data_IF_581718459509
#
_entry.id   IF_581718459509
#
_cell.length_a   1.000
_cell.length_b   1.000
_cell.length_c   1.000
_cell.angle_alpha   90.00
_cell.angle_beta   90.00
_cell.angle_gamma   90.00
#
_symmetry.space_group_name_H-M   'P 1'
#
loop_
_entity.id
_entity.type
_entity.pdbx_description
1 polymer ?
#
# COMPACT_ATOMS: atom_id res chain seq x y z
N UNK A 1 36.59 -35.56 -2.27
CA UNK A 1 37.41 -35.41 -1.25
C UNK A 1 36.92 -33.84 -0.72
N UNK A 2 36.28 -33.45 0.12
CA UNK A 2 36.04 -32.14 0.61
C UNK A 2 36.87 -31.03 0.74
N UNK A 3 36.65 -29.67 0.13
CA UNK A 3 37.31 -28.12 0.05
C UNK A 3 36.05 -27.41 0.77
N UNK A 4 36.38 -26.92 1.95
CA UNK A 4 35.62 -25.88 2.86
C UNK A 4 35.04 -25.33 2.63
N UNK A 5 33.82 -25.01 3.09
CA UNK A 5 33.05 -24.07 3.66
C UNK A 5 33.44 -22.69 3.30
N UNK A 6 32.57 -22.27 1.81
CA UNK A 6 32.78 -20.59 1.77
C UNK A 6 31.62 -19.61 2.69
N UNK A 7 32.60 -19.46 3.74
CA UNK A 7 31.79 -18.28 4.13
C UNK A 7 31.30 -17.31 3.60
N UNK A 8 29.87 -16.66 3.42
CA UNK A 8 29.99 -15.33 2.54
C UNK A 8 30.66 -14.61 3.25
N UNK A 9 31.56 -14.26 2.74
CA UNK A 9 32.61 -12.79 3.40
C UNK A 9 32.66 -11.43 2.08
N UNK A 10 32.82 -10.53 2.46
CA UNK A 10 32.86 -9.47 1.74
C UNK A 10 33.55 -9.28 0.03
N UNK A 11 32.69 -9.31 -0.78
CA UNK A 11 33.22 -9.87 -2.06
C UNK A 11 33.46 -8.46 -2.95
N UNK A 12 34.72 -8.17 -3.52
CA UNK A 12 34.60 -6.72 -4.09
C UNK A 12 35.41 -7.49 -6.00
N UNK A 13 34.82 -6.05 -6.46
CA UNK A 13 34.72 -6.12 -7.74
C UNK A 13 36.37 -6.36 -8.37
N UNK A 14 36.84 -7.38 -9.26
CA UNK A 14 38.55 -7.15 -9.48
C UNK A 14 38.63 -5.78 -10.56
N UNK A 15 39.09 -4.66 -9.65
CA UNK A 15 39.98 -3.81 -10.45
C UNK A 15 41.21 -3.98 -10.86
N UNK A 16 41.41 -3.21 -11.73
CA UNK A 16 43.21 -3.14 -12.37
C UNK A 16 43.88 -2.83 -11.62
N UNK A 17 44.01 -2.52 -10.38
CA UNK A 17 45.08 -2.67 -9.51
C UNK A 17 45.06 -3.82 -8.70
N UNK A 18 43.82 -4.44 -8.29
CA UNK A 18 43.75 -5.65 -7.59
C UNK A 18 44.21 -6.68 -8.11
N UNK A 19 43.76 -6.76 -10.05
CA UNK A 19 44.51 -7.94 -11.07
C UNK A 19 45.61 -7.72 -10.60
N UNK A 20 46.53 -6.78 -11.42
CA UNK A 20 48.08 -6.41 -11.50
C UNK A 20 48.93 -6.76 -10.15
N UNK A 21 48.28 -6.00 -9.01
CA UNK A 21 48.88 -6.99 -7.42
C UNK A 21 48.90 -8.55 -7.72
N UNK A 22 47.36 -8.90 -7.95
CA UNK A 22 47.59 -10.67 -7.94
C UNK A 22 48.30 -11.31 -8.37
N UNK A 23 48.02 -11.00 -9.83
CA UNK A 23 49.04 -11.09 -10.76
C UNK A 23 51.12 -11.41 -10.34
N UNK A 24 51.16 -10.02 -9.93
CA UNK A 24 52.69 -9.73 -8.91
C UNK A 24 52.83 -10.63 -8.06
N UNK A 25 51.88 -10.85 -7.22
CA UNK A 25 51.92 -11.18 -5.75
C UNK A 25 52.00 -13.33 -6.33
N UNK A 26 51.43 -13.56 -7.59
CA UNK A 26 51.40 -14.81 -8.09
C UNK A 26 52.78 -15.38 -8.65
N UNK A 27 53.86 -14.61 -9.24
CA UNK A 27 55.32 -14.27 -9.47
C UNK A 27 56.59 -14.46 -8.12
N UNK A 28 55.35 -13.85 -6.89
CA UNK A 28 56.79 -13.46 -6.10
C UNK A 28 57.20 -14.58 -5.43
N UNK A 29 58.23 -14.56 -4.98
CA UNK A 29 59.31 -15.54 -3.97
C UNK A 29 59.17 -16.04 -2.67
N UNK A 30 58.34 -14.71 -2.30
CA UNK A 30 58.45 -14.52 -1.17
C UNK A 30 57.36 -14.95 -0.46
N UNK A 31 56.19 -15.12 -1.10
CA UNK A 31 54.97 -15.88 -0.76
C UNK A 31 54.87 -17.68 -0.46
N UNK A 32 54.11 -18.03 0.14
CA UNK A 32 53.62 -19.75 0.41
C UNK A 32 53.38 -20.05 -1.21
N UNK A 33 53.62 -21.13 -1.41
CA UNK A 33 53.08 -21.63 -1.91
C UNK A 33 51.32 -21.61 -2.33
N UNK A 34 50.44 -21.82 -1.25
CA UNK A 34 49.46 -21.84 -1.40
C UNK A 34 48.34 -20.77 -1.65
N UNK A 35 49.04 -19.72 -0.94
CA UNK A 35 48.92 -18.60 -1.66
C UNK A 35 49.25 -17.93 -2.91
N UNK A 36 50.23 -18.28 -3.39
CA UNK A 36 50.61 -17.33 -4.71
C UNK A 36 49.58 -18.44 -6.06
N UNK A 37 49.20 -19.92 -5.72
CA UNK A 37 48.09 -20.28 -6.15
C UNK A 37 46.89 -20.23 -6.21
N UNK A 38 46.26 -19.39 -5.18
CA UNK A 38 45.27 -18.47 -4.49
C UNK A 38 45.28 -17.44 -5.75
N UNK A 39 46.41 -16.53 -5.41
CA UNK A 39 46.68 -15.18 -6.12
C UNK A 39 46.46 -15.56 -8.36
N UNK A 40 46.98 -16.62 -7.75
CA UNK A 40 46.83 -16.90 -9.71
C UNK A 40 45.51 -17.11 -10.03
N UNK A 41 44.46 -18.07 -9.30
CA UNK A 41 43.61 -17.95 -9.59
C UNK A 41 42.50 -17.26 -9.18
N UNK A 42 42.21 -16.45 -8.16
CA UNK A 42 41.83 -15.23 -8.07
C UNK A 42 42.34 -14.02 -9.28
N UNK A 43 43.41 -14.01 -10.11
CA UNK A 43 43.30 -12.93 -10.52
C UNK A 43 42.58 -12.95 -12.24
N UNK A 44 41.95 -14.10 -12.21
CA UNK A 44 41.21 -13.96 -13.56
C UNK A 44 39.60 -14.23 -13.50
N UNK A 45 39.49 -13.77 -11.83
CA UNK A 45 38.21 -13.90 -11.50
C UNK A 45 37.60 -12.15 -11.65
N UNK A 46 36.19 -12.13 -11.46
CA UNK A 46 36.02 -10.79 -11.99
C UNK A 46 35.15 -10.29 -10.38
N UNK A 47 34.84 -11.26 -9.36
CA UNK A 47 34.56 -10.66 -8.43
C UNK A 47 35.52 -11.67 -7.34
N UNK A 48 36.39 -10.60 -6.35
CA UNK A 48 37.38 -11.40 -5.25
C UNK A 48 36.82 -11.18 -4.02
N UNK A 49 37.25 -12.16 -2.68
CA UNK A 49 36.99 -12.21 -1.51
C UNK A 49 37.94 -11.65 -0.84
N UNK A 50 37.77 -10.59 -0.16
CA UNK A 50 38.47 -9.39 0.59
C UNK A 50 39.33 -9.80 1.97
N UNK A 51 38.90 -11.18 2.24
CA UNK A 51 39.95 -12.08 2.85
C UNK A 51 41.13 -12.26 2.52
N UNK A 52 41.15 -13.07 1.18
CA UNK A 52 42.18 -13.72 0.28
C UNK A 52 42.94 -12.52 0.29
N UNK A 53 42.30 -11.31 -0.76
CA UNK A 53 43.34 -10.32 -1.23
C UNK A 53 44.19 -9.74 0.19
N UNK A 54 43.75 -9.54 1.70
CA UNK A 54 44.11 -9.19 2.78
C UNK A 54 45.15 -10.09 3.32
N UNK A 55 44.62 -11.85 3.19
CA UNK A 55 45.73 -12.72 3.31
C UNK A 55 46.84 -12.61 2.68
N UNK A 56 47.07 -12.18 0.88
CA UNK A 56 48.22 -12.30 -0.06
C UNK A 56 48.66 -10.76 1.08
N UNK A 57 47.74 -9.79 1.06
CA UNK A 57 48.70 -8.33 0.98
C UNK A 57 49.39 -8.36 2.48
N UNK A 58 48.94 -9.24 3.27
CA UNK A 58 49.57 -9.13 4.80
C UNK A 58 51.04 -10.17 4.37
N UNK A 59 51.55 -11.14 3.36
CA UNK A 59 52.27 -11.62 3.53
C UNK A 59 53.30 -11.27 2.41
N UNK A 60 52.73 -10.43 1.09
CA UNK A 60 53.88 -9.88 0.55
C UNK A 60 54.98 -8.86 1.19
N UNK A 61 55.94 -8.42 0.82
CA UNK A 61 57.29 -8.02 0.98
C UNK A 61 56.78 -6.77 1.50
N UNK A 62 57.00 -6.03 2.09
CA UNK A 62 56.76 -4.48 2.93
C UNK A 62 57.30 -3.44 1.85
N UNK A 63 58.56 -3.99 1.35
CA UNK A 63 59.35 -3.65 0.42
C UNK A 63 58.78 -3.28 -1.52
N UNK A 64 57.89 -3.74 -1.31
CA UNK A 64 57.02 -3.66 -2.91
C UNK A 64 55.30 -3.47 -2.58
N UNK A 65 54.75 -3.50 -1.31
CA UNK A 65 53.53 -3.41 -1.28
C UNK A 65 52.93 -2.06 -1.32
N UNK A 66 51.89 -2.31 -2.37
CA UNK A 66 51.00 -1.01 -2.28
C UNK A 66 50.21 -0.80 -1.28
N UNK A 67 49.89 0.42 -0.82
CA UNK A 67 49.03 1.10 0.02
C UNK A 67 47.75 0.25 0.45
N UNK A 68 46.90 -0.13 0.89
CA UNK A 68 45.87 -1.08 0.60
C UNK A 68 44.36 0.27 0.49
N UNK A 69 44.66 1.40 1.01
CA UNK A 69 43.92 2.72 0.37
C UNK A 69 43.56 2.73 -1.12
N UNK A 70 44.73 2.47 -1.40
CA UNK A 70 45.47 2.78 -3.33
C UNK A 70 44.75 1.10 -3.88
N UNK A 71 44.92 -0.02 -3.65
CA UNK A 71 44.85 -1.02 -4.19
C UNK A 71 43.10 -1.00 -4.44
N UNK A 72 42.27 -0.89 -2.90
CA UNK A 72 40.50 -0.98 -3.21
C UNK A 72 40.26 0.41 -3.84
N UNK A 73 40.86 1.06 -4.10
CA UNK A 73 40.26 2.16 -4.93
C UNK A 73 39.27 2.31 -5.97
N UNK A 74 38.22 2.60 -5.87
CA UNK A 74 37.34 2.50 -7.20
C UNK A 74 36.42 1.05 -6.86
N UNK A 75 37.00 0.15 -6.21
CA UNK A 75 36.45 -1.29 -5.90
C UNK A 75 35.34 -1.27 -5.15
N UNK A 76 34.24 -1.90 -5.86
CA UNK A 76 32.79 -2.23 -5.87
C UNK A 76 32.60 -3.17 -5.08
N UNK A 77 31.22 -3.04 -3.79
CA UNK A 77 31.61 -4.39 -3.24
C UNK A 77 29.97 -5.02 -3.79
N UNK A 78 30.71 -6.35 -4.15
CA UNK A 78 29.33 -7.39 -4.81
C UNK A 78 28.14 -7.70 -3.81
N UNK A 79 27.61 -7.22 -3.26
CA UNK A 79 26.18 -7.40 -2.61
C UNK A 79 25.02 -8.59 -3.02
N UNK A 80 25.33 -9.61 -2.87
CA UNK A 80 24.45 -10.58 -3.23
C UNK A 80 22.92 -10.04 -2.70
N UNK A 81 21.97 -9.85 -3.20
CA UNK A 81 20.15 -9.80 -2.74
C UNK A 81 20.22 -10.96 -2.17
N UNK A 82 19.20 -10.76 -1.13
CA UNK A 82 18.89 -12.16 -0.15
C UNK A 82 18.01 -12.91 -1.63
N UNK A 83 18.11 -14.28 -1.38
CA UNK A 83 17.28 -14.96 -2.61
C UNK A 83 15.37 -14.77 -2.38
N UNK A 84 15.08 -13.66 -3.08
CA UNK A 84 13.46 -13.20 -3.20
C UNK A 84 12.63 -14.72 -2.95
N UNK A 85 11.86 -14.05 -1.87
CA UNK A 85 10.98 -14.95 -1.14
C UNK A 85 10.09 -15.57 -2.21
N UNK A 86 10.09 -17.10 -2.24
CA UNK A 86 9.16 -17.84 -3.00
C UNK A 86 7.82 -17.29 -2.63
N UNK A 87 6.81 -16.86 -3.51
CA UNK A 87 5.64 -16.26 -3.02
C UNK A 87 4.85 -17.74 -2.75
N UNK A 88 3.86 -18.54 -2.09
CA UNK A 88 2.94 -18.93 -1.88
C UNK A 88 1.77 -18.98 -2.81
N UNK A 89 1.12 -20.00 -2.88
CA UNK A 89 0.62 -19.82 -4.10
C UNK A 89 -0.90 -19.20 -4.12
N UNK A 90 -1.50 -19.58 -3.16
CA UNK A 90 -2.86 -18.51 -2.30
C UNK A 90 -2.71 -16.84 -2.85
N UNK A 91 -1.58 -16.09 -2.39
CA UNK A 91 -0.67 -15.21 -2.47
C UNK A 91 -1.01 -14.47 -3.76
N UNK A 92 -0.13 -15.45 -4.79
CA UNK A 92 -0.37 -15.48 -6.07
C UNK A 92 -2.01 -15.25 -6.87
N UNK A 93 -2.58 -15.76 -6.65
CA UNK A 93 -3.82 -16.01 -6.74
C UNK A 93 -4.68 -15.00 -6.50
N UNK A 94 -4.61 -14.14 -5.35
CA UNK A 94 -5.35 -13.07 -4.67
C UNK A 94 -4.51 -11.86 -5.72
N UNK A 95 -3.59 -11.93 -5.88
CA UNK A 95 -2.69 -10.84 -6.74
C UNK A 95 -3.25 -10.84 -8.07
N UNK A 96 -3.52 -11.77 -8.52
CA UNK A 96 -4.17 -12.18 -9.66
C UNK A 96 -5.51 -11.52 -9.63
N UNK A 97 -6.10 -12.03 -8.71
CA UNK A 97 -7.55 -11.50 -8.70
C UNK A 97 -7.83 -10.05 -8.12
N UNK A 98 -6.46 -9.65 -7.50
CA UNK A 98 -6.55 -7.66 -7.88
C UNK A 98 -6.31 -7.21 -8.95
N UNK A 99 -5.77 -7.84 -9.45
CA UNK A 99 -4.80 -7.41 -11.30
C UNK A 99 -6.10 -6.74 -11.90
N UNK A 100 -7.00 -8.53 -11.83
CA UNK A 100 -8.07 -8.75 -12.60
C UNK A 100 -9.39 -7.59 -12.32
N UNK A 101 -9.29 -7.58 -11.02
CA UNK A 101 -10.42 -6.35 -10.67
C UNK A 101 -9.56 -4.59 -11.52
N UNK A 102 -8.45 -4.38 -10.88
CA UNK A 102 -7.95 -2.98 -11.75
C UNK A 102 -8.43 -2.97 -13.47
N UNK A 103 -7.84 -4.17 -13.85
CA UNK A 103 -8.26 -4.47 -15.41
C UNK A 103 -9.36 -4.40 -15.81
N UNK A 104 -10.69 -4.88 -15.11
CA UNK A 104 -11.98 -4.13 -15.31
C UNK A 104 -12.29 -3.45 -15.19
N UNK A 105 -11.74 -2.13 -14.01
CA UNK A 105 -11.57 -0.76 -13.14
C UNK A 105 -11.29 -0.07 -14.63
N UNK A 106 -10.41 -0.25 -15.46
CA UNK A 106 -9.46 0.75 -16.09
C UNK A 106 -10.32 0.64 -17.54
N UNK A 107 -10.91 -0.58 -17.74
CA UNK A 107 -11.89 -0.84 -18.92
C UNK A 107 -13.28 -0.21 -18.78
N UNK A 108 -13.85 -0.24 -17.56
CA UNK A 108 -15.25 0.27 -17.19
C UNK A 108 -14.98 2.26 -17.16
N UNK A 109 -13.44 2.41 -16.87
CA UNK A 109 -13.29 3.92 -17.31
C UNK A 109 -13.12 4.26 -19.04
N UNK A 110 -12.47 3.29 -19.70
CA UNK A 110 -12.31 3.51 -21.10
C UNK A 110 -13.79 3.53 -22.16
N UNK A 111 -14.75 2.65 -21.25
CA UNK A 111 -15.65 2.88 -21.80
C UNK A 111 -17.01 3.58 -21.30
N UNK A 112 -16.76 4.44 -20.33
CA UNK A 112 -17.69 4.92 -19.74
C UNK A 112 -18.25 6.31 -20.49
N UNK A 113 -17.43 7.13 -21.71
CA UNK A 113 -18.45 7.91 -22.75
C UNK A 113 -18.90 7.36 -23.58
N UNK A 114 -18.99 5.94 -23.60
CA UNK A 114 -19.71 5.39 -24.89
C UNK A 114 -20.93 4.34 -24.57
N UNK A 115 -20.63 3.90 -23.46
CA UNK A 115 -21.53 3.13 -22.83
C UNK A 115 -23.03 4.17 -22.05
N UNK A 116 -24.29 3.81 -21.63
CA UNK A 116 -25.14 4.81 -21.36
C UNK A 116 -24.16 4.04 -19.79
N UNK A 117 -24.61 5.36 -18.89
CA UNK A 117 -24.01 5.24 -17.35
C UNK A 117 -25.34 4.27 -16.93
N UNK A 118 -24.75 2.81 -16.77
CA UNK A 118 -25.47 2.12 -16.27
C UNK A 118 -25.62 2.64 -14.52
N UNK A 119 -26.71 3.34 -14.43
CA UNK A 119 -26.66 4.07 -12.42
C UNK A 119 -26.75 2.51 -12.05
N UNK A 120 -25.84 1.76 -11.63
CA UNK A 120 -25.17 1.25 -10.50
C UNK A 120 -26.01 1.53 -9.34
N UNK A 121 -26.87 1.43 -9.19
CA UNK A 121 -27.79 1.55 -7.50
C UNK A 121 -27.92 0.05 -7.07
N UNK A 122 -26.38 -0.08 -6.85
CA UNK A 122 -26.52 -1.54 -5.98
C UNK A 122 -26.57 -0.98 -4.84
N UNK A 123 -27.64 -2.22 -4.34
CA UNK A 123 -28.34 -1.84 -2.91
C UNK A 123 -27.11 -1.86 -1.70
N UNK A 124 -26.24 -1.54 -2.10
CA UNK A 124 -25.23 -1.31 -1.02
C UNK A 124 -25.14 -0.05 -0.66
N UNK A 125 -25.98 1.31 -1.07
CA UNK A 125 -26.18 2.52 -0.60
C UNK A 125 -27.04 2.77 0.30
N UNK A 126 -27.79 1.56 1.04
CA UNK A 126 -28.54 1.32 2.31
C UNK A 126 -27.55 1.71 3.56
N UNK A 127 -26.69 1.75 3.73
CA UNK A 127 -25.98 2.01 4.75
C UNK A 127 -25.67 3.55 4.94
N UNK A 128 -25.47 4.12 4.04
CA UNK A 128 -25.58 5.91 3.79
C UNK A 128 -26.47 6.30 3.99
N UNK A 129 -27.78 5.47 2.98
CA UNK A 129 -29.24 6.04 3.18
C UNK A 129 -29.67 5.81 4.40
N UNK A 130 -29.64 4.38 5.06
CA UNK A 130 -29.78 4.23 6.79
C UNK A 130 -29.22 5.37 7.24
N UNK A 131 -27.94 5.89 7.30
CA UNK A 131 -27.07 6.45 8.25
C UNK A 131 -28.01 8.13 8.19
N UNK A 132 -28.47 8.37 7.00
CA UNK A 132 -29.06 9.37 6.26
C UNK A 132 -30.72 9.65 7.38
N UNK A 133 -31.56 8.47 6.85
CA UNK A 133 -32.51 7.96 7.60
C UNK A 133 -32.87 8.19 9.03
N UNK A 134 -31.90 7.77 9.47
CA UNK A 134 -31.61 7.98 10.80
C UNK A 134 -30.94 9.33 11.60
N UNK A 135 -29.93 9.91 10.89
CA UNK A 135 -30.01 11.43 11.10
C UNK A 135 -31.30 12.17 11.00
N UNK A 136 -31.74 12.24 9.82
CA UNK A 136 -32.84 12.99 9.47
C UNK A 136 -34.02 13.05 10.77
N UNK A 137 -34.35 12.05 11.34
CA UNK A 137 -35.29 11.41 12.42
C UNK A 137 -34.82 12.08 13.48
N UNK A 138 -33.41 11.97 13.98
CA UNK A 138 -33.09 12.77 15.16
C UNK A 138 -33.04 14.21 14.72
N UNK A 139 -32.53 14.47 13.83
CA UNK A 139 -33.06 16.15 13.64
C UNK A 139 -34.16 16.80 13.92
N UNK A 140 -35.16 15.85 13.24
CA UNK A 140 -36.74 16.19 13.42
C UNK A 140 -37.10 15.86 14.84
N UNK A 141 -37.07 14.90 15.54
CA UNK A 141 -37.43 15.01 16.86
C UNK A 141 -37.04 16.19 17.57
N UNK A 142 -35.25 16.34 17.31
CA UNK A 142 -34.85 17.51 18.10
C UNK A 142 -35.90 18.83 17.74
N UNK A 143 -35.80 19.12 16.84
CA UNK A 143 -36.80 20.36 15.91
C UNK A 143 -37.77 20.34 16.58
N UNK A 144 -39.02 19.54 16.62
CA UNK A 144 -40.19 18.73 17.33
C UNK A 144 -40.20 19.65 18.26
N UNK A 145 -38.94 18.34 19.33
CA UNK A 145 -39.31 19.43 20.98
C UNK A 145 -38.75 20.82 20.92
N UNK A 146 -38.04 21.36 20.43
CA UNK A 146 -37.77 22.52 20.57
C UNK A 146 -38.95 23.43 20.46
N UNK A 147 -39.56 23.20 19.24
CA UNK A 147 -41.09 24.01 18.42
C UNK A 147 -42.08 23.88 19.88
N UNK A 148 -42.13 22.47 19.46
CA UNK A 148 -43.00 22.01 21.05
C UNK A 148 -43.05 22.69 22.50
N UNK A 149 -41.51 22.73 22.78
CA UNK A 149 -41.55 22.87 23.79
C UNK A 149 -41.62 24.65 24.09
N UNK A 150 -41.14 25.51 23.29
CA UNK A 150 -41.28 26.61 22.92
C UNK A 150 -42.53 27.69 22.84
N UNK A 151 -43.42 26.83 22.40
CA UNK A 151 -44.91 26.54 22.59
C UNK A 151 -45.81 26.69 23.33
N UNK A 152 -45.19 25.88 24.65
CA UNK A 152 -45.96 25.77 25.52
C UNK A 152 -45.19 26.57 26.63
N UNK A 153 -43.86 27.07 26.47
CA UNK A 153 -43.17 28.30 27.38
C UNK A 153 -44.21 29.48 26.79
N UNK A 154 -44.56 29.90 25.70
CA UNK A 154 -45.11 30.70 25.72
C UNK A 154 -46.79 30.92 26.19
N UNK A 155 -46.93 29.74 25.73
CA UNK A 155 -48.72 29.47 26.49
C UNK A 155 -48.79 29.57 28.09
N UNK A 156 -47.39 28.51 28.51
CA UNK A 156 -47.72 29.00 29.98
C UNK A 156 -46.14 28.84 30.87
N UNK A 157 -45.76 30.44 30.72
CA UNK A 157 -44.56 30.55 31.26
C UNK A 157 -44.32 30.76 32.77
N UNK A 158 -45.21 30.16 33.03
CA UNK A 158 -44.92 29.27 35.01
C UNK A 158 -44.96 28.04 35.15
N UNK A 159 -45.00 27.09 34.58
CA UNK A 159 -44.69 26.05 35.06
C UNK A 159 -43.66 24.77 34.01
N UNK A 160 -42.36 24.62 34.70
CA UNK A 160 -41.60 23.70 33.82
C UNK A 160 -41.84 22.42 33.50
N UNK A 161 -43.28 22.00 33.68
CA UNK A 161 -43.65 20.42 33.80
C UNK A 161 -44.62 20.95 32.63
N UNK A 162 -45.22 21.80 32.38
CA UNK A 162 -46.00 22.12 31.16
C UNK A 162 -45.47 22.41 30.00
N UNK A 163 -44.14 23.15 30.12
CA UNK A 163 -43.34 22.64 28.99
C UNK A 163 -42.61 21.48 28.65
N UNK A 164 -42.27 21.11 29.78
CA UNK A 164 -41.74 19.66 29.12
C UNK A 164 -43.01 18.82 28.64
N UNK A 165 -44.40 18.69 28.73
CA UNK A 165 -44.81 18.07 27.86
C UNK A 165 -45.46 18.83 26.62
N UNK A 166 -45.12 19.99 26.27
CA UNK A 166 -45.09 20.32 25.05
C UNK A 166 -43.96 19.59 24.78
N UNK A 167 -42.73 20.11 24.84
CA UNK A 167 -41.46 19.18 24.00
C UNK A 167 -42.17 17.70 23.67
N UNK A 168 -42.97 16.55 24.74
CA UNK A 168 -43.31 15.78 24.30
C UNK A 168 -44.40 15.75 23.55
N UNK A 169 -45.57 16.46 23.35
CA UNK A 169 -46.17 16.70 22.29
C UNK A 169 -45.26 16.90 21.18
N UNK A 170 -44.78 17.69 21.22
CA UNK A 170 -44.23 18.20 20.10
C UNK A 170 -43.31 17.31 19.17
N UNK A 171 -42.61 16.42 19.68
CA UNK A 171 -41.90 15.08 19.56
C UNK A 171 -42.76 13.94 18.40
N UNK A 172 -44.19 13.69 19.34
CA UNK A 172 -45.66 12.98 19.02
C UNK A 172 -45.88 13.59 17.73
N UNK A 173 -45.64 15.34 17.60
CA UNK A 173 -45.96 15.81 16.12
C UNK A 173 -44.71 16.01 15.54
N UNK A 174 -43.83 15.48 15.41
CA UNK A 174 -42.66 15.84 14.59
C UNK A 174 -42.39 14.42 13.62
N UNK A 175 -43.30 13.50 14.67
CA UNK A 175 -42.71 11.93 14.16
C UNK A 175 -44.27 11.67 12.85
N UNK A 176 -45.36 12.28 13.49
CA UNK A 176 -46.28 11.97 12.67
C UNK A 176 -45.90 12.94 11.33
N UNK A 177 -45.61 14.22 11.38
CA UNK A 177 -44.88 14.96 9.82
C UNK A 177 -43.88 13.93 9.35
N UNK A 178 -42.70 13.14 10.48
CA UNK A 178 -41.74 12.61 9.12
C UNK A 178 -42.65 11.29 8.71
N UNK A 179 -43.26 10.61 9.26
CA UNK A 179 -44.28 9.68 8.61
C UNK A 179 -44.69 9.96 7.27
N UNK A 180 -45.20 10.99 7.43
CA UNK A 180 -46.01 11.42 5.68
C UNK A 180 -44.89 12.02 4.80
N UNK A 181 -43.67 12.47 5.45
CA UNK A 181 -42.88 12.92 4.52
C UNK A 181 -41.82 11.93 4.00
N UNK A 182 -41.87 10.57 4.65
CA UNK A 182 -41.43 9.38 4.32
C UNK A 182 -42.13 8.59 3.24
N UNK A 183 -43.83 8.65 3.41
CA UNK A 183 -44.27 8.51 2.48
C UNK A 183 -44.48 8.97 1.24
N UNK A 184 -44.28 10.61 0.94
CA UNK A 184 -44.22 11.32 0.06
C UNK A 184 -42.71 11.03 -1.00
N UNK A 185 -41.60 10.78 0.19
CA UNK A 185 -40.52 10.49 -0.55
C UNK A 185 -40.65 9.39 -1.18
N UNK A 186 -40.78 8.25 -0.46
CA UNK A 186 -41.31 7.43 -1.39
C UNK A 186 -42.09 7.22 -2.34
N UNK A 187 -43.35 7.79 -2.38
CA UNK A 187 -44.24 7.86 -3.42
C UNK A 187 -43.38 8.71 -4.82
N UNK A 188 -42.72 9.42 -4.54
CA UNK A 188 -41.95 10.11 -5.15
C UNK A 188 -41.07 9.69 -5.66
N UNK A 189 -40.09 8.94 -5.21
CA UNK A 189 -39.34 7.99 -6.22
C UNK A 189 -39.28 6.90 -6.64
N UNK A 190 -41.04 6.36 -6.11
CA UNK A 190 -41.30 5.21 -7.11
C UNK A 190 -41.89 5.68 -8.73
N UNK A 191 -42.66 7.26 -8.44
CA UNK A 191 -43.13 7.59 -9.81
C UNK A 191 -41.85 8.21 -10.41
N UNK A 192 -40.90 8.30 -10.06
CA UNK A 192 -39.57 8.59 -10.80
C UNK A 192 -38.95 7.70 -11.59
N UNK A 193 -39.52 6.29 -10.67
CA UNK A 193 -38.91 4.97 -11.46
C UNK A 193 -39.84 4.25 -12.55
N UNK A 194 -40.77 4.76 -12.50
CA UNK A 194 -42.19 4.48 -13.78
C UNK A 194 -41.78 5.12 -14.81
N UNK A 195 -41.67 5.77 -15.05
CA UNK A 195 -41.37 7.22 -15.87
C UNK A 195 -40.43 6.42 -17.44
N UNK A 196 -41.19 5.41 -18.28
CA UNK A 196 -40.59 5.04 -19.33
C UNK A 196 -39.93 6.32 -20.13
N UNK A 197 -38.44 6.11 -20.23
CA UNK A 197 -38.03 7.54 -21.38
C UNK A 197 -38.41 6.81 -22.84
N UNK A 198 -39.12 7.27 -23.24
CA UNK A 198 -39.87 7.36 -24.63
C UNK A 198 -38.49 7.83 -25.60
N UNK A 199 -38.21 6.57 -26.18
CA UNK A 199 -36.97 6.34 -27.19
C UNK A 199 -37.70 7.75 -28.36
N UNK A 200 -36.97 8.85 -28.31
CA UNK A 200 -37.06 9.29 -29.76
C UNK A 200 -36.32 8.83 -30.90
N UNK A 201 -37.01 8.12 -31.26
CA UNK A 201 -36.36 7.84 -33.14
C UNK A 201 -36.72 8.91 -33.64
N UNK A 202 -35.93 9.47 -34.34
CA UNK A 202 -35.52 10.32 -35.53
C UNK A 202 -34.50 11.19 -35.71
#
# INVERSE_FOLDING_TARGET
MSAGTATPGLVVTATDPIRSFLSSAAGSPDLSDDLRDLASALSSERAVPYRSIRAIWCADCSRGRPPLRQLLQGAQFVLSSPKPREKSDELKARLEKLREMQERKEYAELVKDVAPKEDNTEPFSSYKDQLGFGLHVVVIMFTGYLVGFATFKALFSNSPVMNAAGGILGVVGGMLMETVLFIIRSSSKELSSSVPRSKKLQ
#
